data_IF_714505134529
#
_entry.id   IF_714505134529
#
_cell.length_a   1.000
_cell.length_b   1.000
_cell.length_c   1.000
_cell.angle_alpha   90.00
_cell.angle_beta   90.00
_cell.angle_gamma   90.00
#
_symmetry.space_group_name_H-M   'P 1'
#
loop_
_entity.id
_entity.type
_entity.pdbx_description
1 polymer ?
#
# COMPACT_ATOMS: atom_id res chain seq x y z
N UNK A 1 -9.45 -19.30 -17.16
CA UNK A 1 -8.73 -19.77 -15.87
C UNK A 1 -9.26 -21.27 -15.98
N UNK A 2 -9.12 -21.82 -17.48
CA UNK A 2 -10.08 -23.27 -17.35
C UNK A 2 -9.47 -24.64 -17.63
N UNK A 3 -7.87 -24.40 -18.16
CA UNK A 3 -6.44 -25.41 -18.16
C UNK A 3 -6.51 -26.28 -17.11
N UNK A 4 -5.98 -25.98 -15.93
CA UNK A 4 -5.51 -26.83 -15.13
C UNK A 4 -6.57 -27.38 -13.66
N UNK A 5 -7.79 -26.45 -14.13
CA UNK A 5 -8.84 -27.32 -13.31
C UNK A 5 -9.28 -28.22 -14.42
N UNK A 6 -9.68 -28.11 -15.72
CA UNK A 6 -10.13 -28.75 -16.53
C UNK A 6 -8.86 -30.29 -16.25
N UNK A 7 -7.68 -29.95 -16.50
CA UNK A 7 -6.83 -31.38 -15.81
C UNK A 7 -7.24 -32.02 -14.99
N UNK A 8 -7.04 -31.46 -13.66
CA UNK A 8 -7.42 -31.90 -12.11
C UNK A 8 -8.33 -32.94 -12.26
N UNK A 9 -9.65 -32.57 -13.32
CA UNK A 9 -10.71 -33.07 -13.41
C UNK A 9 -10.76 -34.21 -14.03
N UNK A 10 -9.79 -34.37 -15.68
CA UNK A 10 -9.55 -35.37 -16.37
C UNK A 10 -8.75 -36.51 -15.49
N UNK A 11 -7.66 -36.12 -14.39
CA UNK A 11 -6.97 -36.67 -13.25
C UNK A 11 -7.80 -37.61 -12.53
N UNK A 12 -8.73 -37.01 -11.88
CA UNK A 12 -9.57 -37.50 -10.79
C UNK A 12 -10.63 -38.94 -11.65
N UNK A 13 -11.15 -38.54 -12.87
CA UNK A 13 -11.52 -39.29 -13.40
C UNK A 13 -11.06 -40.58 -14.13
N UNK A 14 -9.59 -40.17 -14.07
CA UNK A 14 -8.99 -41.53 -14.52
C UNK A 14 -8.73 -41.88 -13.09
N UNK A 15 -8.21 -42.00 -12.05
CA UNK A 15 -8.02 -42.65 -10.80
C UNK A 15 -9.32 -42.97 -10.46
N UNK A 16 -10.67 -42.65 -10.91
CA UNK A 16 -11.90 -43.25 -10.32
C UNK A 16 -11.59 -44.39 -10.92
N UNK A 17 -11.82 -44.09 -12.26
CA UNK A 17 -11.98 -45.30 -13.15
C UNK A 17 -11.04 -46.99 -12.81
N UNK A 18 -9.12 -45.87 -12.67
CA UNK A 18 -8.72 -47.54 -12.31
C UNK A 18 -8.82 -48.06 -10.94
N UNK A 19 -9.60 -47.30 -10.20
CA UNK A 19 -10.07 -47.74 -8.54
C UNK A 19 -11.21 -48.63 -8.82
N UNK A 20 -12.30 -48.54 -9.93
CA UNK A 20 -13.40 -49.42 -10.11
C UNK A 20 -12.99 -50.41 -10.92
N UNK A 21 -11.63 -50.39 -11.89
CA UNK A 21 -11.22 -51.26 -12.44
C UNK A 21 -10.28 -52.70 -11.60
N UNK A 22 -9.31 -51.57 -10.54
CA UNK A 22 -9.19 -52.57 -9.72
C UNK A 22 -10.21 -53.45 -8.33
N UNK A 23 -11.86 -52.83 -7.95
CA UNK A 23 -12.48 -53.01 -7.31
C UNK A 23 -13.32 -54.49 -7.97
N UNK A 24 -13.32 -54.34 -9.75
CA UNK A 24 -14.22 -55.10 -9.91
C UNK A 24 -13.35 -56.78 -10.63
N UNK A 25 -11.83 -56.11 -10.35
CA UNK A 25 -11.16 -57.54 -11.04
C UNK A 25 -10.82 -58.20 -10.03
N UNK A 26 -10.85 -59.26 -10.16
CA UNK A 26 -9.85 -60.37 -9.68
C UNK A 26 -8.69 -61.39 -10.32
N UNK A 27 -7.92 -60.51 -11.30
CA UNK A 27 -7.52 -60.92 -11.99
C UNK A 27 -6.23 -61.30 -11.85
N UNK A 28 -4.67 -61.54 -12.98
CA UNK A 28 -3.11 -62.20 -12.19
C UNK A 28 -3.07 -61.15 -11.18
N UNK A 29 -1.74 -61.71 -10.81
CA UNK A 29 -1.29 -60.62 -9.86
C UNK A 29 -0.31 -59.69 -10.28
N UNK A 30 0.11 -59.88 -12.13
CA UNK A 30 0.98 -59.08 -12.88
C UNK A 30 -0.04 -57.65 -13.35
N UNK A 31 -1.05 -58.18 -13.85
CA UNK A 31 -1.97 -56.97 -14.50
C UNK A 31 -2.74 -56.07 -12.88
N UNK A 32 -2.93 -56.59 -12.01
CA UNK A 32 -3.08 -55.91 -10.19
C UNK A 32 -2.56 -55.22 -10.09
N UNK A 33 -0.81 -55.19 -10.29
CA UNK A 33 0.67 -54.36 -10.04
C UNK A 33 0.69 -53.20 -11.20
N UNK A 34 0.57 -53.61 -12.52
CA UNK A 34 0.29 -52.58 -13.81
C UNK A 34 -0.42 -51.72 -13.12
N UNK A 35 -1.76 -51.95 -12.72
CA UNK A 35 -2.88 -50.92 -12.58
C UNK A 35 -2.58 -50.21 -11.37
N UNK A 36 -2.00 -50.70 -10.72
CA UNK A 36 -1.61 -49.63 -8.90
C UNK A 36 -0.48 -49.15 -9.26
N UNK A 37 0.56 -49.24 -10.40
CA UNK A 37 1.79 -48.69 -10.32
C UNK A 37 1.08 -47.02 -11.38
N UNK A 38 0.53 -47.21 -12.30
CA UNK A 38 -0.51 -46.46 -12.94
C UNK A 38 -1.26 -45.76 -11.98
N UNK A 39 -1.87 -46.00 -11.17
CA UNK A 39 -2.62 -45.21 -10.18
C UNK A 39 -1.64 -44.68 -9.22
N UNK A 40 -0.66 -44.85 -8.90
CA UNK A 40 0.08 -44.00 -8.21
C UNK A 40 0.92 -43.28 -8.70
N UNK A 41 0.89 -43.29 -10.08
CA UNK A 41 1.86 -42.13 -11.01
C UNK A 41 0.41 -40.96 -11.33
N UNK A 42 -0.40 -41.35 -11.21
CA UNK A 42 -1.61 -40.83 -11.47
C UNK A 42 -1.90 -39.70 -10.09
N UNK A 43 -2.09 -40.18 -9.06
CA UNK A 43 -2.01 -39.59 -7.60
C UNK A 43 -0.76 -38.79 -7.65
N UNK A 44 0.51 -39.22 -7.76
CA UNK A 44 1.64 -38.24 -7.82
C UNK A 44 1.25 -36.84 -8.47
N UNK A 45 0.70 -37.33 -10.21
CA UNK A 45 0.36 -36.04 -11.04
C UNK A 45 -0.92 -35.31 -9.82
N UNK A 46 -1.75 -35.56 -9.81
CA UNK A 46 -2.83 -35.02 -8.80
C UNK A 46 -2.21 -33.92 -7.28
N UNK A 47 -1.29 -34.56 -6.54
CA UNK A 47 -1.02 -33.96 -5.74
C UNK A 47 0.00 -32.69 -5.88
N UNK A 48 0.68 -32.97 -7.21
CA UNK A 48 1.43 -31.75 -7.75
C UNK A 48 1.01 -30.64 -8.51
N UNK A 49 -0.24 -31.38 -9.05
CA UNK A 49 -1.27 -30.33 -10.01
C UNK A 49 -1.97 -29.55 -8.34
N UNK A 50 -2.34 -30.10 -7.66
CA UNK A 50 -2.62 -29.80 -6.29
C UNK A 50 -2.07 -28.45 -5.36
N UNK A 51 -0.82 -28.81 -5.37
CA UNK A 51 0.22 -28.44 -4.76
C UNK A 51 0.75 -26.79 -5.36
N UNK A 52 0.41 -27.04 -7.09
CA UNK A 52 1.01 -25.93 -7.69
C UNK A 52 0.10 -25.14 -7.38
N UNK A 53 -1.78 -25.43 -7.47
CA UNK A 53 -2.82 -24.50 -7.28
C UNK A 53 -3.22 -23.79 -6.39
N UNK A 54 -2.53 -24.50 -4.79
CA UNK A 54 -2.78 -23.83 -3.35
C UNK A 54 -1.06 -23.16 -3.48
N UNK A 55 -0.13 -22.98 -3.91
CA UNK A 55 0.92 -21.91 -3.96
C UNK A 55 0.31 -20.51 -5.31
N UNK A 56 -0.03 -20.81 -5.68
CA UNK A 56 -0.86 -20.08 -6.98
C UNK A 56 -1.70 -19.06 -5.89
N UNK A 57 -2.49 -19.68 -5.19
CA UNK A 57 -4.04 -19.51 -4.26
C UNK A 57 -2.78 -18.36 -3.24
N UNK A 58 -2.16 -19.04 -2.57
CA UNK A 58 -1.70 -17.88 -1.79
C UNK A 58 -1.08 -17.00 -2.01
N UNK A 59 -0.12 -16.83 -3.67
CA UNK A 59 0.38 -15.47 -4.15
C UNK A 59 -0.76 -15.02 -4.23
N UNK A 60 -1.55 -15.06 -4.82
CA UNK A 60 -2.79 -14.43 -5.35
C UNK A 60 -3.70 -13.61 -3.83
N UNK A 61 -3.88 -14.32 -3.27
CA UNK A 61 -4.73 -14.26 -1.77
C UNK A 61 -3.44 -13.20 -0.64
N UNK A 62 -1.94 -12.85 -1.29
CA UNK A 62 -0.69 -12.23 -0.85
C UNK A 62 -0.48 -11.17 -1.45
N UNK A 63 -1.06 -11.25 -2.97
CA UNK A 63 -0.66 -10.39 -3.86
C UNK A 63 -2.39 -8.96 -4.24
N UNK A 64 -3.25 -9.81 -3.10
CA UNK A 64 -4.49 -9.12 -2.72
C UNK A 64 -4.03 -8.04 -1.57
N UNK A 65 -2.83 -8.78 -0.99
CA UNK A 65 -2.27 -7.90 0.08
C UNK A 65 -1.23 -6.87 0.46
N UNK A 66 -0.60 -7.22 -1.33
CA UNK A 66 0.21 -6.14 -1.06
C UNK A 66 0.15 -5.21 -2.23
N UNK A 67 -0.95 -5.14 -3.68
CA UNK A 67 -1.79 -4.33 -3.96
C UNK A 67 -2.57 -3.83 -2.78
N UNK A 68 -1.40 -3.36 -2.40
CA UNK A 68 -1.47 -1.73 -1.57
C UNK A 68 -1.40 -1.01 -2.74
N UNK A 69 -1.30 -0.85 -3.80
CA UNK A 69 -0.52 0.02 -4.46
C UNK A 69 -1.79 0.79 -5.40
N UNK A 70 -1.52 1.95 -5.27
CA UNK A 70 -2.25 3.24 -6.27
C UNK A 70 -2.84 2.58 -7.73
N UNK A 71 -4.00 2.04 -7.79
CA UNK A 71 -4.58 2.09 -9.33
C UNK A 71 -6.17 3.00 -9.02
N UNK A 72 -5.99 4.28 -9.39
CA UNK A 72 -6.60 4.94 -9.92
C UNK A 72 -7.29 4.08 -11.35
N UNK A 73 -8.49 4.22 -10.87
CA UNK A 73 -8.84 4.14 -12.53
C UNK A 73 -9.84 2.18 -12.30
N UNK A 74 -11.15 2.09 -11.89
CA UNK A 74 -11.84 0.61 -13.05
C UNK A 74 -10.77 -0.53 -12.47
N UNK A 75 -11.79 -1.39 -11.65
CA UNK A 75 -13.20 -1.86 -11.98
C UNK A 75 -13.68 -2.49 -10.92
N UNK A 76 -14.72 -2.63 -11.25
CA UNK A 76 -16.17 -2.73 -10.39
C UNK A 76 -17.49 -2.77 -10.69
N UNK A 77 -18.13 -3.52 -11.00
CA UNK A 77 -19.59 -2.84 -11.87
C UNK A 77 -20.68 -2.04 -10.53
N UNK A 78 -20.95 -1.03 -11.46
CA UNK A 78 -21.88 -0.40 -10.59
C UNK A 78 -22.61 -0.45 -8.96
N UNK A 79 -21.82 0.37 -8.26
CA UNK A 79 -22.24 0.32 -6.70
C UNK A 79 -22.23 1.48 -7.00
N UNK A 80 -23.38 2.23 -6.15
CA UNK A 80 -23.61 3.26 -5.59
C UNK A 80 -22.95 4.35 -4.74
N UNK A 81 -22.15 3.46 -3.71
CA UNK A 81 -21.23 3.82 -2.63
C UNK A 81 -19.71 4.22 -3.28
N UNK A 82 -19.88 3.57 -4.82
CA UNK A 82 -18.22 4.02 -5.15
C UNK A 82 -18.50 5.89 -5.18
N UNK A 83 -19.07 6.63 -5.83
CA UNK A 83 -18.74 8.31 -5.66
C UNK A 83 -18.57 8.32 -4.09
N UNK A 84 -19.47 8.33 -3.71
CA UNK A 84 -18.60 8.24 -1.73
C UNK A 84 -17.59 8.04 -1.21
N UNK A 85 -16.94 6.43 -1.69
CA UNK A 85 -16.10 6.25 -1.55
C UNK A 85 -14.62 6.75 -1.95
N UNK A 86 -14.79 7.21 -3.27
CA UNK A 86 -14.04 8.20 -4.21
C UNK A 86 -13.71 9.47 -3.73
N UNK A 87 -15.19 10.21 -3.53
CA UNK A 87 -14.89 11.71 -3.08
C UNK A 87 -14.40 11.54 -1.22
N UNK A 88 -14.04 10.39 -0.88
CA UNK A 88 -13.97 10.36 0.45
C UNK A 88 -12.29 10.17 0.75
N UNK A 89 -11.48 9.48 -0.21
CA UNK A 89 -10.39 9.59 -1.03
C UNK A 89 -9.61 10.49 -1.36
N UNK A 90 -10.24 11.27 -2.12
CA UNK A 90 -10.04 12.93 -2.70
C UNK A 90 -9.79 13.51 -2.22
N UNK A 91 -11.06 13.56 -0.70
CA UNK A 91 -10.98 14.76 0.18
C UNK A 91 -9.75 14.32 1.54
N UNK A 92 -9.78 12.86 1.64
CA UNK A 92 -8.14 12.45 2.08
C UNK A 92 -7.19 13.37 1.65
N UNK A 93 -6.98 12.66 0.59
CA UNK A 93 -5.70 13.08 0.03
C UNK A 93 -5.48 14.90 -0.03
N UNK A 94 -6.43 15.34 -0.56
CA UNK A 94 -6.60 16.63 -0.72
C UNK A 94 -6.23 17.01 1.32
N UNK A 95 -6.71 16.82 2.11
CA UNK A 95 -6.42 16.88 3.45
C UNK A 95 -5.16 16.86 3.86
N UNK A 96 -4.47 16.14 3.45
CA UNK A 96 -3.10 15.18 3.52
C UNK A 96 -2.35 16.17 2.76
N UNK A 97 -2.69 16.95 1.66
CA UNK A 97 -1.63 17.43 0.95
C UNK A 97 -1.35 18.97 1.31
N UNK A 98 -2.49 19.55 1.40
CA UNK A 98 -2.84 20.58 2.40
C UNK A 98 -1.84 20.91 3.44
N UNK A 99 -2.04 19.68 4.43
CA UNK A 99 -0.95 19.85 5.74
C UNK A 99 0.24 19.95 5.61
N UNK A 100 0.71 18.85 4.24
CA UNK A 100 1.76 18.98 4.33
C UNK A 100 2.50 20.21 3.04
N UNK A 101 1.41 20.90 2.87
CA UNK A 101 2.14 22.03 1.83
C UNK A 101 2.14 23.25 3.21
N UNK A 102 1.26 23.12 4.32
CA UNK A 102 1.54 24.25 5.29
C UNK A 102 3.04 23.71 6.23
N UNK A 103 3.14 22.48 6.25
CA UNK A 103 4.81 21.82 6.79
C UNK A 103 5.70 22.31 6.10
N UNK A 104 5.59 22.49 4.64
CA UNK A 104 6.63 22.19 3.79
C UNK A 104 6.74 23.90 3.90
N UNK A 105 5.60 24.66 4.24
CA UNK A 105 6.01 26.54 4.13
C UNK A 105 6.70 26.71 5.57
N UNK A 106 6.34 26.05 6.65
CA UNK A 106 6.91 26.15 7.99
C UNK A 106 8.14 25.54 8.08
N UNK A 107 8.40 24.50 7.03
CA UNK A 107 9.79 24.16 6.64
C UNK A 107 10.85 25.12 6.00
N UNK A 108 10.34 25.79 5.27
CA UNK A 108 11.02 26.85 4.18
C UNK A 108 11.09 28.02 5.17
N UNK A 109 9.99 28.37 5.66
CA UNK A 109 10.36 29.82 6.47
C UNK A 109 11.41 29.47 7.78
N UNK A 110 11.35 28.49 8.10
CA UNK A 110 12.68 28.05 9.18
C UNK A 110 13.70 28.47 9.01
N UNK A 111 14.52 28.36 8.03
CA UNK A 111 16.15 29.31 7.43
C UNK A 111 16.12 30.71 7.64
N UNK A 112 14.33 31.33 6.69
CA UNK A 112 14.83 32.49 6.71
C UNK A 112 14.58 32.96 7.87
N UNK A 113 13.56 32.40 8.81
CA UNK A 113 13.30 33.39 10.53
C UNK A 113 14.29 32.70 11.19
N UNK A 114 15.31 31.96 11.05
CA UNK A 114 16.39 31.76 12.08
C UNK A 114 17.69 33.48 11.89
N UNK A 115 17.80 33.57 10.35
CA UNK A 115 18.31 34.60 9.88
C UNK A 115 17.37 35.97 10.35
N UNK A 116 16.54 36.05 9.73
CA UNK A 116 15.40 37.40 10.15
C UNK A 116 15.19 37.47 11.41
N UNK A 117 15.29 36.59 12.51
CA UNK A 117 14.64 37.00 13.68
C UNK A 117 15.83 37.81 14.41
N UNK A 118 17.32 37.45 14.23
CA UNK A 118 18.24 38.36 14.90
C UNK A 118 18.84 39.22 14.14
N UNK A 119 18.24 39.83 12.87
CA UNK A 119 18.06 41.01 12.06
C UNK A 119 17.42 42.19 12.57
N UNK A 120 15.98 41.33 12.62
CA UNK A 120 15.09 42.60 13.27
C UNK A 120 15.09 42.87 15.07
N UNK A 121 15.46 42.09 15.40
CA UNK A 121 15.63 42.00 16.86
C UNK A 121 17.01 43.08 17.24
N UNK A 122 17.84 42.57 16.30
CA UNK A 122 18.94 43.69 16.44
C UNK A 122 18.88 45.41 15.93
N UNK A 123 18.32 45.53 14.53
CA UNK A 123 17.10 46.61 14.30
C UNK A 123 16.61 47.27 15.15
N UNK A 124 15.43 46.77 16.11
CA UNK A 124 14.90 47.19 16.98
C UNK A 124 15.61 47.62 18.33
N UNK A 125 16.59 46.78 18.46
CA UNK A 125 17.33 46.99 19.65
C UNK A 125 17.93 48.28 19.25
N UNK A 126 18.74 48.65 18.22
CA UNK A 126 19.63 50.04 17.66
C UNK A 126 18.27 50.51 17.49
N UNK A 127 17.24 50.90 17.24
CA UNK A 127 16.14 51.94 16.73
C UNK A 127 16.05 52.20 18.24
N UNK A 128 15.45 51.22 19.36
CA UNK A 128 15.21 51.68 20.99
C UNK A 128 16.32 52.88 21.38
N UNK A 129 17.69 52.32 21.19
CA UNK A 129 18.69 53.07 21.59
C UNK A 129 18.90 54.34 20.65
N UNK A 130 18.44 54.47 19.60
CA UNK A 130 18.48 55.42 18.96
C UNK A 130 17.65 56.71 19.43
N UNK A 131 16.10 56.35 19.33
CA UNK A 131 15.11 57.20 20.08
C UNK A 131 15.39 57.46 21.15
N UNK A 132 16.04 56.55 22.30
CA UNK A 132 16.48 57.31 23.45
C UNK A 132 17.38 58.70 23.62
N UNK A 133 17.98 58.63 22.72
CA UNK A 133 19.46 59.79 22.49
C UNK A 133 18.70 60.89 21.75
N UNK A 134 17.19 61.15 21.61
CA UNK A 134 16.80 62.19 20.65
C UNK A 134 15.95 62.70 22.42
N UNK A 135 15.67 61.82 23.15
CA UNK A 135 14.70 62.62 24.52
C UNK A 135 15.47 63.01 25.25
N UNK A 136 16.44 63.81 25.21
CA UNK A 136 16.82 64.66 26.40
C UNK A 136 16.54 66.67 25.76
N UNK A 137 15.72 67.11 26.08
CA UNK A 137 15.27 68.64 26.20
C UNK A 137 16.58 68.74 27.29
N UNK A 138 17.29 70.13 26.42
CA UNK A 138 17.86 70.79 26.77
C UNK A 138 17.03 71.78 28.00
N UNK A 139 17.81 71.56 29.61
CA UNK A 139 16.77 72.56 30.30
C UNK A 139 16.88 74.01 29.64
N UNK A 140 15.92 74.44 29.37
CA UNK A 140 15.60 76.18 29.26
C UNK A 140 16.83 77.05 29.93
N UNK A 141 17.52 77.98 29.22
CA UNK A 141 18.19 78.75 30.12
C UNK A 141 16.95 79.88 30.80
N UNK A 142 18.02 79.85 32.11
CA UNK A 142 17.16 80.66 32.93
C UNK A 142 17.83 82.10 32.68
N UNK A 143 17.01 82.85 32.11
CA UNK A 143 17.46 84.69 32.46
C UNK A 143 18.21 84.76 33.26
N UNK A 144 19.46 85.59 33.09
CA UNK A 144 19.63 86.83 33.23
C UNK A 144 19.83 88.16 34.95
N UNK A 145 20.16 88.88 34.86
CA UNK A 145 20.46 90.03 34.01
C UNK A 145 21.65 90.38 33.31
#
# INVERSE_FOLDING_TARGET
>A
MTDTQARLNALTTLRDRLQQLLANRSGPLEQLLEVERELARVQGELDATRSALETMRTRVQTSRLTVNYQSAGQLAPDSAWRPVSNALSNALTAFTSTLGGLILIVAGLLPIALIAVPLVWLGLKWRARRNQKIARPKPVETDQP
#
